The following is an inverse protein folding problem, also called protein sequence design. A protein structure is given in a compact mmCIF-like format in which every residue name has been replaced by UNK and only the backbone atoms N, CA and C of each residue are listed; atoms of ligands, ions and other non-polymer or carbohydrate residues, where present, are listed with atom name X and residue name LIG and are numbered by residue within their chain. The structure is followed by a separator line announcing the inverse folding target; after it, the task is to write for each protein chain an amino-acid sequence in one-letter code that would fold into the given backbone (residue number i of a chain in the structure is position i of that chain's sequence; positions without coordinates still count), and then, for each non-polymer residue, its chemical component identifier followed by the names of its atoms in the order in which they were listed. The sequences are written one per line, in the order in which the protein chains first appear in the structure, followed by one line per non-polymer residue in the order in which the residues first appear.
data_IF_852637149917
#
_entry.id   IF_852637149917
#
_cell.length_a   1.000
_cell.length_b   1.000
_cell.length_c   1.000
_cell.angle_alpha   90.00
_cell.angle_beta   90.00
_cell.angle_gamma   90.00
#
_symmetry.space_group_name_H-M   'P 1'
#
loop_
_entity.id
_entity.type
_entity.pdbx_description
1 polymer ?
#
# COMPACT_ATOMS: atom_id res chain seq x y z
N UNK A 1 -24.59 -2.77 2.61
CA UNK A 1 -23.17 -2.77 3.59
C UNK A 1 -21.92 -3.05 3.14
N UNK A 2 -21.57 -3.64 1.82
CA UNK A 2 -20.73 -3.63 1.42
C UNK A 2 -19.91 -2.63 0.27
N UNK A 3 -20.63 -1.56 0.10
CA UNK A 3 -20.14 -0.08 -0.22
C UNK A 3 -19.03 0.66 0.78
N UNK A 4 -19.39 0.54 2.03
CA UNK A 4 -19.23 0.71 3.12
C UNK A 4 -17.42 0.13 3.05
N UNK A 5 -17.35 -0.64 3.14
CA UNK A 5 -16.18 -1.67 3.42
C UNK A 5 -15.23 -1.40 1.98
N UNK A 6 -15.60 -1.66 0.57
CA UNK A 6 -15.23 -1.38 -0.20
C UNK A 6 -13.94 0.05 -0.22
N UNK A 7 -14.60 1.19 0.64
CA UNK A 7 -14.32 2.64 0.13
C UNK A 7 -13.42 2.49 1.39
N UNK A 8 -13.69 1.71 2.81
CA UNK A 8 -12.51 1.86 3.46
C UNK A 8 -11.56 0.79 2.97
N UNK A 9 -11.07 0.26 2.64
CA UNK A 9 -10.26 -0.60 1.50
C UNK A 9 -9.42 0.30 0.91
N UNK A 10 -10.06 0.93 -0.25
CA UNK A 10 -9.57 1.67 -1.06
C UNK A 10 -8.90 3.08 -0.13
N UNK A 11 -9.37 3.80 0.79
CA UNK A 11 -9.05 5.00 1.86
C UNK A 11 -7.05 4.36 2.23
N UNK A 12 -7.77 2.98 2.61
CA UNK A 12 -6.27 2.40 3.34
C UNK A 12 -5.18 2.18 2.37
N UNK A 13 -5.59 1.42 1.51
CA UNK A 13 -4.30 1.23 0.41
C UNK A 13 -3.68 2.99 -0.48
N UNK A 14 -4.80 3.66 -0.22
CA UNK A 14 -3.76 5.41 -0.20
C UNK A 14 -3.20 5.67 0.71
N UNK A 15 -3.63 5.18 1.77
CA UNK A 15 -2.55 5.79 3.07
C UNK A 15 -1.46 4.74 3.14
N UNK A 16 -1.71 3.56 2.74
CA UNK A 16 -0.35 2.90 2.73
C UNK A 16 0.63 3.39 1.99
N UNK A 17 -0.17 3.62 0.58
CA UNK A 17 1.14 4.37 -0.59
C UNK A 17 1.64 5.40 -0.20
N UNK A 18 1.00 6.42 0.68
CA UNK A 18 1.52 7.66 1.37
C UNK A 18 2.73 7.58 2.23
N UNK A 19 2.25 6.74 2.80
CA UNK A 19 3.20 6.40 3.65
C UNK A 19 4.52 5.34 3.29
N UNK A 20 5.01 4.80 2.38
CA UNK A 20 5.60 4.15 1.39
C UNK A 20 6.48 5.57 1.05
N UNK A 21 5.99 6.72 0.40
CA UNK A 21 6.44 7.70 0.15
C UNK A 21 7.25 8.70 0.89
N UNK A 22 6.36 8.95 2.54
CA UNK A 22 7.16 9.53 3.72
C UNK A 22 8.26 8.81 4.48
N UNK A 23 8.66 7.34 3.74
CA UNK A 23 9.49 7.06 4.23
C UNK A 23 10.84 6.98 3.89
N UNK A 24 10.35 7.69 2.92
CA UNK A 24 11.90 8.08 2.22
C UNK A 24 12.95 7.04 1.90
N UNK A 25 12.84 5.39 1.84
CA UNK A 25 13.27 4.70 1.17
C UNK A 25 13.48 4.31 -0.19
N UNK A 26 14.19 4.48 -1.52
CA UNK A 26 13.79 4.18 -2.46
C UNK A 26 13.68 2.45 -2.35
N UNK A 27 14.53 1.85 -1.70
CA UNK A 27 14.26 0.23 -1.74
C UNK A 27 12.92 -0.05 -1.09
N UNK A 28 12.24 0.29 -0.23
CA UNK A 28 11.59 0.00 0.09
C UNK A 28 10.00 0.61 -0.97
N UNK A 29 10.30 1.94 -1.27
CA UNK A 29 9.53 1.95 -2.52
C UNK A 29 9.36 1.20 -3.97
N UNK A 30 10.49 0.57 -3.99
CA UNK A 30 10.76 0.12 -4.88
C UNK A 30 10.23 -1.31 -5.16
N UNK A 31 10.30 -1.85 -3.64
CA UNK A 31 9.36 -2.93 -3.46
C UNK A 31 8.09 -3.01 -3.38
N UNK A 32 7.59 -1.99 -3.17
CA UNK A 32 6.14 -1.54 -3.07
C UNK A 32 5.83 -1.60 -4.55
N UNK A 33 6.68 -1.09 -4.99
CA UNK A 33 5.79 -0.46 -6.64
C UNK A 33 6.08 -1.92 -7.46
N UNK A 34 6.26 -3.12 -7.37
CA UNK A 34 5.94 -4.08 -7.58
C UNK A 34 4.75 -4.94 -7.33
N UNK A 35 4.20 -4.42 -6.74
CA UNK A 35 2.95 -5.03 -6.35
C UNK A 35 1.71 -3.57 -7.13
N UNK A 36 2.12 -3.00 -6.33
CA UNK A 36 1.17 -1.45 -6.54
C UNK A 36 1.45 -1.04 -7.77
N UNK A 37 0.81 -0.26 -8.58
CA UNK A 37 1.43 0.58 -9.73
C UNK A 37 1.93 1.72 -9.22
N UNK A 38 2.90 2.23 -9.71
CA UNK A 38 3.61 3.33 -9.79
C UNK A 38 2.66 4.65 -9.87
N UNK A 39 2.80 5.63 -9.27
CA UNK A 39 1.84 7.04 -9.04
C UNK A 39 0.43 6.55 -9.20
N UNK A 40 -0.09 5.50 -8.51
CA UNK A 40 -1.28 5.10 -8.23
C UNK A 40 -2.48 6.01 -8.36
N UNK A 41 -3.03 5.75 -9.25
CA UNK A 41 -4.45 6.49 -9.52
C UNK A 41 -6.02 5.72 -8.39
N UNK A 42 -7.09 6.50 -8.49
CA UNK A 42 -8.29 6.25 -7.40
C UNK A 42 -8.39 4.82 -7.80
N UNK A 43 -8.69 4.58 -9.58
CA UNK A 43 -9.03 3.37 -9.96
C UNK A 43 -8.20 2.29 -9.51
N UNK A 44 -6.87 2.32 -9.88
CA UNK A 44 -5.90 1.49 -9.33
C UNK A 44 -5.85 0.84 -8.13
N UNK A 45 -6.61 1.99 -6.94
CA UNK A 45 -6.49 1.39 -5.50
C UNK A 45 -8.05 0.72 -5.63
N UNK A 46 -8.99 1.22 -6.18
CA UNK A 46 -10.44 0.66 -6.38
C UNK A 46 -10.23 -0.64 -6.99
N UNK A 47 -9.60 -1.16 -8.43
CA UNK A 47 -8.92 -2.50 -8.82
C UNK A 47 -8.33 -3.47 -7.18
N UNK A 48 -7.12 -2.87 -6.78
CA UNK A 48 -6.68 -4.19 -5.76
C UNK A 48 -8.07 -3.52 -4.81
N UNK A 49 -8.89 -3.33 -4.16
CA UNK A 49 -9.58 -3.21 -3.08
C UNK A 49 -11.22 -4.22 -3.42
N UNK A 50 -11.57 -4.65 -4.66
CA UNK A 50 -12.44 -4.94 -5.27
C UNK A 50 -11.89 -6.43 -5.04
N UNK A 51 -10.60 -7.02 -5.10
CA UNK A 51 -10.49 -7.84 -5.35
C UNK A 51 -9.37 -8.06 -3.52
N UNK A 52 -10.00 -9.17 -3.01
CA UNK A 52 -9.73 -9.24 -1.61
C UNK A 52 -8.50 -10.13 -0.98
N UNK A 53 -8.19 -10.82 -1.86
CA UNK A 53 -6.59 -11.33 -1.96
C UNK A 53 -5.66 -10.64 -2.03
N UNK A 54 -6.17 -10.13 -3.56
CA UNK A 54 -4.91 -8.93 -3.89
C UNK A 54 -4.76 -7.50 -2.06
N UNK A 55 -5.98 -7.26 -1.94
CA UNK A 55 -6.71 -6.68 -1.05
C UNK A 55 -5.10 -6.92 0.04
N UNK A 56 -5.34 -7.93 0.88
CA UNK A 56 -4.57 -8.80 1.17
C UNK A 56 -3.25 -9.14 1.38
N UNK A 57 -2.82 -9.58 0.54
CA UNK A 57 -1.25 -9.18 -0.27
C UNK A 57 -0.67 -7.94 -0.22
N UNK A 58 -1.51 -6.72 -0.55
CA UNK A 58 -0.95 -5.62 -0.46
C UNK A 58 -0.44 -5.10 1.06
N UNK A 59 -1.74 -5.06 1.59
CA UNK A 59 -1.45 -4.69 3.03
C UNK A 59 -0.47 -5.56 3.93
N UNK A 60 -0.36 -7.20 3.59
CA UNK A 60 0.68 -7.69 4.24
C UNK A 60 2.39 -7.25 3.38
N UNK A 61 2.01 -6.88 2.42
CA UNK A 61 3.69 -6.42 1.69
C UNK A 61 3.85 -5.19 2.35
N UNK A 62 2.86 -4.17 2.72
CA UNK A 62 3.01 -2.85 3.44
C UNK A 62 3.33 -3.15 4.48
N UNK A 63 2.88 -4.28 5.68
CA UNK A 63 3.58 -4.12 6.70
C UNK A 63 4.75 -5.17 6.94
N UNK A 64 5.22 -5.81 5.82
CA UNK A 64 6.88 -6.63 5.62
C UNK A 64 7.88 -4.78 5.36
N UNK A 65 7.19 -4.33 4.49
CA UNK A 65 8.36 -3.12 4.07
C UNK A 65 8.07 -2.35 5.45
N UNK A 66 7.34 -1.76 5.99
CA UNK A 66 7.49 -0.73 6.99
C UNK A 66 7.85 -1.10 8.03
N UNK A 67 7.60 -2.15 8.30
CA UNK A 67 8.61 -3.14 9.36
C UNK A 67 10.21 -2.71 9.42
N UNK A 68 10.40 -3.33 7.91
CA UNK A 68 11.86 -3.25 7.77
C UNK A 68 12.85 -2.27 7.34
N UNK A 69 11.99 -1.47 6.74
CA UNK A 69 12.78 0.24 6.51
C UNK A 69 12.34 1.19 7.16
N UNK A 70 11.14 1.15 7.85
CA UNK A 70 11.18 2.61 9.09
C UNK A 70 12.35 2.03 10.44
N UNK A 71 12.24 1.05 10.74
CA UNK A 71 13.74 0.99 11.51
C UNK A 71 15.04 1.49 10.95
N UNK A 72 15.20 0.76 10.21
CA UNK A 72 16.06 1.42 8.83
C UNK A 72 16.96 3.33 9.32
N UNK A 73 15.19 3.69 8.53
CA UNK A 73 15.41 5.27 8.20
C UNK A 73 15.10 6.21 9.64
N UNK A 74 15.67 5.45 11.06
CA UNK A 74 15.72 6.04 12.34
C UNK A 74 17.77 5.79 12.95
N UNK A 75 18.29 5.49 12.09
CA UNK A 75 19.56 5.45 12.90
C UNK A 75 20.72 6.32 11.54
#
# INVERSE_FOLDING_TARGET
METIEFESRVKKINRMHNKMLDLDDERAYFAWINVVPDEPTREDFETIAENEKFFVEVTQLFGRLFRRYANESEK
#
